data_IF_256404130072
#
_entry.id   IF_256404130072
#
_cell.length_a   1.000
_cell.length_b   1.000
_cell.length_c   1.000
_cell.angle_alpha   90.00
_cell.angle_beta   90.00
_cell.angle_gamma   90.00
#
_symmetry.space_group_name_H-M   'P 1'
#
loop_
_entity.id
_entity.type
_entity.pdbx_description
1 polymer ?
#
# COMPACT_ATOMS: atom_id res chain seq x y z
N UNK A 1 8.45 4.91 6.08
CA UNK A 1 8.59 5.04 4.41
C UNK A 1 7.26 5.99 4.58
N UNK A 2 7.09 6.40 3.40
CA UNK A 2 6.06 7.65 3.68
C UNK A 2 4.98 7.41 3.95
N UNK A 3 4.30 6.15 3.37
CA UNK A 3 3.20 6.22 3.21
C UNK A 3 2.57 5.46 4.37
N UNK A 4 3.29 5.91 5.99
CA UNK A 4 2.89 4.82 7.53
C UNK A 4 2.22 6.11 7.90
N UNK A 5 2.70 7.10 7.92
CA UNK A 5 1.85 8.49 8.66
C UNK A 5 0.82 9.47 7.53
N UNK A 6 -0.55 9.67 7.77
CA UNK A 6 -0.86 11.17 7.26
C UNK A 6 -0.03 12.05 6.64
N UNK A 7 0.69 12.92 7.90
CA UNK A 7 1.20 13.53 7.71
C UNK A 7 2.32 13.77 6.82
N UNK A 8 3.31 12.09 6.87
CA UNK A 8 4.09 12.03 6.19
C UNK A 8 4.17 11.84 4.50
N UNK A 9 3.05 11.07 4.39
CA UNK A 9 2.20 10.99 3.26
C UNK A 9 1.83 12.37 2.38
N UNK A 10 1.33 13.43 3.56
CA UNK A 10 0.60 14.36 2.56
C UNK A 10 2.16 15.41 2.59
N UNK A 11 3.53 15.18 3.11
CA UNK A 11 4.54 16.12 3.10
C UNK A 11 5.14 15.60 1.25
N UNK A 12 5.41 14.20 1.30
CA UNK A 12 5.78 13.71 0.04
C UNK A 12 5.00 14.11 -1.22
N UNK A 13 3.68 13.83 -1.09
CA UNK A 13 2.67 14.35 -2.39
C UNK A 13 2.85 15.51 -2.47
N UNK A 14 3.09 16.82 -1.64
CA UNK A 14 2.83 17.83 -1.43
C UNK A 14 4.18 18.41 -1.99
N UNK A 15 5.18 17.94 -1.57
CA UNK A 15 6.89 18.37 -2.12
C UNK A 15 6.76 17.53 -3.63
N UNK A 16 5.84 17.43 -4.61
CA UNK A 16 6.10 16.99 -6.03
C UNK A 16 4.55 17.83 -6.46
N UNK A 17 4.15 18.92 -5.96
CA UNK A 17 3.11 19.44 -6.69
C UNK A 17 3.11 20.50 -7.91
N UNK A 18 4.72 20.55 -8.21
CA UNK A 18 4.81 21.13 -9.57
C UNK A 18 5.00 20.01 -10.66
N UNK A 19 4.42 18.77 -10.62
CA UNK A 19 4.64 17.42 -11.42
C UNK A 19 3.12 17.56 -11.89
N UNK A 20 2.74 18.16 -13.13
CA UNK A 20 2.18 18.32 -14.02
C UNK A 20 1.20 17.15 -15.14
N UNK A 21 2.47 16.19 -14.87
CA UNK A 21 1.48 14.55 -15.00
C UNK A 21 0.50 13.86 -13.96
N UNK A 22 -0.38 13.36 -14.03
CA UNK A 22 -0.88 12.51 -13.02
C UNK A 22 -0.60 11.78 -11.97
N UNK A 23 -0.52 12.27 -10.58
CA UNK A 23 0.33 11.52 -9.40
C UNK A 23 -0.44 10.81 -8.52
N UNK A 24 0.26 9.35 -8.71
CA UNK A 24 -0.51 8.05 -8.11
C UNK A 24 0.40 8.03 -6.83
N UNK A 25 -0.35 7.73 -5.54
CA UNK A 25 0.43 7.01 -4.43
C UNK A 25 0.19 6.09 -4.41
N UNK A 26 1.76 4.91 -4.29
CA UNK A 26 1.32 3.86 -3.85
C UNK A 26 1.22 3.21 -2.07
N UNK A 27 0.44 3.08 -1.46
CA UNK A 27 0.47 2.68 -0.54
C UNK A 27 0.76 1.77 0.31
N UNK A 28 1.50 1.63 1.64
CA UNK A 28 1.62 0.40 2.41
C UNK A 28 0.66 0.29 3.32
N UNK A 29 0.21 -1.52 3.31
CA UNK A 29 -0.81 -2.24 4.26
C UNK A 29 -0.44 -1.87 5.37
N UNK A 30 0.99 -2.04 5.33
CA UNK A 30 1.37 -1.58 7.37
C UNK A 30 0.86 -0.83 8.48
N UNK A 31 -0.34 -0.52 7.71
CA UNK A 31 -0.57 1.07 8.91
C UNK A 31 -1.71 0.71 9.51
N UNK A 32 -2.32 1.09 10.79
CA UNK A 32 -3.16 0.80 11.76
C UNK A 32 -4.65 1.24 10.59
N UNK A 33 -4.67 2.51 9.90
CA UNK A 33 -5.69 3.03 9.23
C UNK A 33 -5.50 3.42 8.14
N UNK A 34 -5.28 2.57 7.05
CA UNK A 34 -5.55 2.66 5.56
C UNK A 34 -6.20 4.30 4.77
N UNK A 35 -7.15 4.31 5.36
CA UNK A 35 -8.03 5.48 5.14
C UNK A 35 -7.94 6.78 5.16
N UNK A 36 -7.17 7.07 6.38
CA UNK A 36 -6.51 8.50 6.59
C UNK A 36 -5.24 8.60 6.01
N UNK A 37 -4.42 7.31 5.61
CA UNK A 37 -3.42 7.77 4.76
C UNK A 37 -3.33 7.80 3.04
N UNK A 38 -4.52 7.23 3.14
CA UNK A 38 -5.35 7.50 1.60
C UNK A 38 -6.19 9.35 1.34
N UNK A 39 -6.86 9.64 2.39
CA UNK A 39 -7.22 10.47 2.86
C UNK A 39 -5.97 11.58 2.55
N UNK A 40 -5.05 11.65 3.44
CA UNK A 40 -3.40 12.23 3.20
C UNK A 40 -3.40 12.50 1.79
N UNK A 41 -2.91 11.37 0.96
CA UNK A 41 -2.22 11.69 -0.35
C UNK A 41 -3.49 12.80 -0.90
N UNK A 42 -4.98 12.45 -0.76
CA UNK A 42 -5.47 12.95 -1.81
C UNK A 42 -5.93 14.62 -1.60
N UNK A 43 -5.24 14.98 0.06
CA UNK A 43 -5.81 16.28 0.56
C UNK A 43 -4.10 17.37 -0.21
N UNK A 44 -3.15 16.56 -0.44
CA UNK A 44 -1.76 16.43 -1.07
C UNK A 44 -1.71 17.23 -2.44
N UNK A 45 -3.02 16.25 -2.99
CA UNK A 45 -3.27 16.71 -4.26
C UNK A 45 -3.00 14.88 -5.65
N UNK A 46 -2.58 13.96 -4.70
CA UNK A 46 -2.37 12.97 -5.95
C UNK A 46 -4.08 12.90 -6.23
N UNK A 47 -3.86 12.30 -7.57
CA UNK A 47 -5.01 12.18 -8.78
C UNK A 47 -5.61 11.16 -8.29
N UNK A 48 -4.65 9.41 -7.66
CA UNK A 48 -5.30 8.87 -6.70
C UNK A 48 -4.78 7.68 -6.46
N UNK A 49 -4.91 6.67 -5.66
CA UNK A 49 -3.99 5.71 -5.24
C UNK A 49 -4.17 4.64 -5.42
N UNK A 50 -3.42 3.59 -5.27
CA UNK A 50 -2.65 2.24 -5.89
C UNK A 50 -2.05 1.35 -4.68
N UNK A 51 -3.50 0.64 -4.28
CA UNK A 51 -3.29 -0.38 -2.97
C UNK A 51 -3.78 -1.80 -3.22
N UNK A 52 -2.20 -2.58 -2.50
CA UNK A 52 -1.86 -2.09 -1.66
C UNK A 52 0.02 -2.53 -2.22
N UNK A 53 0.91 -2.12 -1.54
CA UNK A 53 2.11 -2.68 -1.48
C UNK A 53 2.29 -3.98 -0.72
N UNK A 54 2.90 -4.60 -0.47
CA UNK A 54 3.48 -5.83 -0.02
C UNK A 54 2.93 -5.49 1.54
N UNK A 55 2.69 -6.78 1.73
CA UNK A 55 2.31 -6.85 3.68
C UNK A 55 4.00 -7.24 4.54
N UNK A 56 4.62 -7.06 5.86
CA UNK A 56 5.47 -6.96 6.32
C UNK A 56 6.10 -8.92 6.64
N UNK A 57 6.62 -9.18 6.01
CA UNK A 57 7.06 -10.45 6.85
C UNK A 57 7.86 -10.86 6.62
N UNK A 58 8.55 -13.14 7.35
CA UNK A 58 9.86 -13.00 7.35
C UNK A 58 10.18 -14.30 7.69
N UNK A 59 11.24 -15.28 6.87
CA UNK A 59 11.78 -16.42 6.81
C UNK A 59 12.83 -16.77 7.95
N UNK A 60 12.64 -17.61 8.71
CA UNK A 60 13.60 -17.74 9.76
C UNK A 60 14.47 -19.18 9.32
N UNK A 61 15.35 -19.27 9.15
CA UNK A 61 16.11 -20.41 9.03
C UNK A 61 16.72 -21.07 9.89
N UNK A 62 15.17 -22.31 9.88
CA UNK A 62 15.57 -22.85 11.53
C UNK A 62 16.95 -23.28 12.29
N UNK A 63 17.97 -24.21 11.30
CA UNK A 63 19.39 -24.79 11.64
C UNK A 63 19.90 -23.73 12.00
N UNK A 64 20.34 -22.24 11.25
CA UNK A 64 20.91 -21.68 11.53
C UNK A 64 20.61 -20.79 12.33
N UNK A 65 19.64 -20.20 12.45
CA UNK A 65 18.81 -19.66 13.94
C UNK A 65 18.82 -18.00 13.21
N UNK A 66 18.51 -17.98 12.05
CA UNK A 66 18.53 -16.31 11.48
C UNK A 66 17.93 -16.45 10.66
N UNK A 67 17.11 -14.85 10.16
CA UNK A 67 16.59 -14.65 9.29
C UNK A 67 17.43 -15.15 7.81
N UNK A 68 16.39 -15.80 6.96
CA UNK A 68 16.83 -16.60 5.97
C UNK A 68 17.22 -15.48 4.30
N UNK A 69 16.20 -14.22 4.81
CA UNK A 69 16.52 -13.01 3.92
C UNK A 69 17.46 -11.76 4.78
N UNK A 70 18.42 -11.40 3.47
CA UNK A 70 19.42 -11.07 4.19
C UNK A 70 19.63 -9.40 4.74
N UNK A 71 17.91 -8.96 4.14
CA UNK A 71 17.92 -7.80 5.03
C UNK A 71 16.80 -8.14 6.77
N UNK A 72 16.83 -9.27 6.48
CA UNK A 72 16.41 -9.58 8.35
C UNK A 72 14.69 -10.00 8.01
N UNK A 73 14.12 -9.41 7.02
CA UNK A 73 12.79 -9.52 6.20
C UNK A 73 12.78 -9.44 4.85
N UNK A 74 11.08 -9.28 4.78
CA UNK A 74 10.82 -8.69 3.44
C UNK A 74 8.77 -8.49 3.42
N UNK A 75 8.71 -7.77 1.84
CA UNK A 75 7.48 -8.05 1.45
C UNK A 75 6.84 -9.26 1.18
N UNK A 76 5.65 -9.66 1.52
CA UNK A 76 4.87 -10.36 1.30
C UNK A 76 4.18 -9.97 0.52
N UNK A 77 4.00 -11.02 -0.56
CA UNK A 77 3.03 -11.36 -2.37
C UNK A 77 2.37 -12.05 -2.35
N UNK A 78 1.74 -11.85 -3.53
CA UNK A 78 1.28 -13.41 -4.25
C UNK A 78 -0.38 -13.84 -3.53
N UNK A 79 -1.00 -14.75 -3.85
CA UNK A 79 -2.74 -14.95 -3.41
C UNK A 79 -2.69 -14.79 -1.60
N UNK A 80 -1.33 -14.76 -1.32
CA UNK A 80 -1.53 -14.72 0.11
C UNK A 80 -1.81 -13.51 1.23
N UNK A 81 -1.74 -12.63 0.52
CA UNK A 81 -2.07 -11.41 0.71
C UNK A 81 -3.50 -10.38 0.06
N UNK A 82 -4.67 -11.62 -0.68
CA UNK A 82 -5.15 -10.96 -1.09
C UNK A 82 -6.48 -10.15 -0.25
N UNK A 83 -6.32 -11.95 0.78
CA UNK A 83 -7.67 -10.86 1.71
C UNK A 83 -7.44 -9.39 1.80
N UNK A 84 -5.98 -8.94 2.34
CA UNK A 84 -5.91 -7.62 2.97
C UNK A 84 -5.88 -6.90 1.88
N UNK A 85 -5.30 -6.66 0.63
CA UNK A 85 -5.73 -6.02 -0.29
C UNK A 85 -7.37 -5.75 -0.72
N UNK A 86 -7.93 -6.77 -1.35
CA UNK A 86 -9.09 -6.54 -1.50
C UNK A 86 -9.95 -5.66 0.09
N UNK A 87 -9.53 -6.19 1.27
CA UNK A 87 -10.19 -4.91 1.99
C UNK A 87 -9.77 -3.53 2.34
N UNK A 88 -8.40 -3.34 1.92
CA UNK A 88 -7.59 -1.98 1.75
C UNK A 88 -8.44 -1.36 0.92
N UNK A 89 -8.91 -1.74 -0.43
CA UNK A 89 -9.58 -1.07 -1.77
C UNK A 89 -11.28 -0.89 -1.14
N UNK A 90 -11.85 -1.62 -0.40
CA UNK A 90 -12.86 -1.96 0.26
C UNK A 90 -13.16 -0.35 0.97
N UNK A 91 -12.16 -0.57 2.61
CA UNK A 91 -12.51 0.52 3.07
C UNK A 91 -12.13 1.73 2.66
N UNK A 92 -11.37 2.28 1.56
CA UNK A 92 -10.63 3.14 0.93
C UNK A 92 -11.89 3.61 0.34
N UNK A 93 -12.75 2.98 -0.70
CA UNK A 93 -13.89 2.73 -1.66
C UNK A 93 -15.11 3.54 -0.71
N UNK A 94 -15.25 3.00 0.33
CA UNK A 94 -16.59 3.02 0.98
C UNK A 94 -16.73 4.43 1.51
N UNK A 95 -14.81 5.05 2.01
CA UNK A 95 -15.17 6.83 2.47
C UNK A 95 -15.22 7.41 1.19
N UNK A 96 -14.00 7.16 0.12
CA UNK A 96 -13.97 7.69 -0.63
C UNK A 96 -14.20 7.47 -2.24
N UNK A 97 -15.59 7.45 -2.65
CA UNK A 97 -15.92 6.50 -3.57
C UNK A 97 -15.89 7.16 -5.24
N UNK A 98 -15.58 8.17 -5.16
CA UNK A 98 -14.99 9.00 -6.31
C UNK A 98 -13.01 9.05 -6.02
N UNK A 99 -12.96 8.65 -5.68
CA UNK A 99 -11.46 9.01 -5.66
C UNK A 99 -10.60 7.45 -6.38
N UNK A 100 -10.22 7.77 -7.53
CA UNK A 100 -9.21 6.75 -8.28
C UNK A 100 -8.38 5.60 -7.32
N UNK A 101 -8.60 4.07 -7.34
CA UNK A 101 -8.17 3.46 -6.64
C UNK A 101 -7.55 2.35 -7.95
N UNK A 102 -6.34 1.98 -8.36
CA UNK A 102 -6.14 0.46 -8.74
C UNK A 102 -5.78 -0.53 -7.47
N UNK A 103 -6.31 -1.11 -7.60
CA UNK A 103 -6.17 -2.39 -6.80
C UNK A 103 -5.29 -3.57 -7.23
N UNK A 104 -3.90 -3.48 -6.35
CA UNK A 104 -3.06 -4.96 -6.68
C UNK A 104 -2.82 -5.85 -5.53
N UNK A 105 -2.60 -6.84 -5.81
CA UNK A 105 -2.63 -8.13 -4.83
C UNK A 105 -4.51 -8.26 -4.68
N UNK A 106 -5.31 -8.23 -5.56
CA UNK A 106 -6.65 -8.60 -5.37
C UNK A 106 -7.01 -9.50 -6.49
N UNK A 107 -6.18 -9.72 -7.47
CA UNK A 107 -5.93 -10.66 -8.74
C UNK A 107 -6.56 -11.88 -8.34
N UNK A 108 -7.58 -12.57 -8.53
CA UNK A 108 -7.06 -13.81 -9.13
C UNK A 108 -8.16 -14.69 -10.39
N UNK A 109 -7.32 -14.97 -11.67
CA UNK A 109 -8.29 -16.06 -11.93
C UNK A 109 -7.15 -16.39 -13.17
N UNK A 110 -6.63 -17.27 -12.64
CA UNK A 110 -5.94 -18.18 -14.01
C UNK A 110 -7.29 -19.61 -13.64
N UNK A 111 -7.86 -19.08 -14.71
CA UNK A 111 -8.61 -20.77 -15.02
C UNK A 111 -7.77 -21.64 -15.04
N UNK A 112 -8.14 -22.56 -14.34
CA UNK A 112 -8.00 -24.41 -14.22
C UNK A 112 -8.13 -24.46 -15.73
#
# INVERSE_FOLDING_TARGET
MFSHTPASTYEVVQATSQIKTPRWAKLSPNVTNLVEIANAAKEAGADGVTLINTVMGMVIDIDKRRPLLGAGGGGLSGPAIRPVAIRSVFDVYSVMPDFPIVGVGVLPRQKM
#
